data_IF_338477492882
#
_entry.id   IF_338477492882
#
_cell.length_a   1.000
_cell.length_b   1.000
_cell.length_c   1.000
_cell.angle_alpha   90.00
_cell.angle_beta   90.00
_cell.angle_gamma   90.00
#
_symmetry.space_group_name_H-M   'P 1'
#
loop_
_entity.id
_entity.type
_entity.pdbx_description
1 polymer ?
#
# COMPACT_ATOMS: atom_id res chain seq x y z
N UNK A 1 23.61 -6.09 -8.70
CA UNK A 1 23.07 -6.01 -9.65
C UNK A 1 21.45 -4.97 -9.25
N UNK A 2 20.84 -4.87 -10.28
CA UNK A 2 19.57 -3.49 -10.22
C UNK A 2 18.74 -4.86 -9.86
N UNK A 3 17.56 -3.63 -9.23
CA UNK A 3 16.47 -4.28 -8.73
C UNK A 3 15.96 -3.65 -9.87
N UNK A 4 14.64 -4.39 -10.51
CA UNK A 4 13.62 -3.70 -11.15
C UNK A 4 12.57 -3.93 -10.48
N UNK A 5 11.92 -2.80 -11.15
CA UNK A 5 10.82 -2.49 -10.67
C UNK A 5 9.53 -3.08 -11.86
N UNK A 6 8.38 -3.34 -11.75
CA UNK A 6 7.90 -3.67 -12.98
C UNK A 6 6.15 -2.78 -12.41
N UNK A 7 6.29 -1.95 -13.03
CA UNK A 7 5.05 -0.60 -12.29
C UNK A 7 3.67 -1.04 -13.17
N UNK A 8 2.73 -1.31 -12.47
CA UNK A 8 1.56 -1.78 -12.80
C UNK A 8 0.34 -0.69 -13.31
N UNK A 9 -0.17 -0.67 -13.65
CA UNK A 9 -1.20 0.56 -14.07
C UNK A 9 -2.39 0.31 -13.17
N UNK A 10 -2.62 0.68 -11.84
CA UNK A 10 -3.90 0.29 -11.18
C UNK A 10 -5.26 1.27 -11.71
N UNK A 11 -5.49 2.67 -11.32
CA UNK A 11 -6.42 3.27 -12.11
C UNK A 11 -6.16 4.24 -12.41
N UNK A 12 -7.45 5.30 -13.13
CA UNK A 12 -6.81 6.58 -13.36
C UNK A 12 -7.11 7.69 -11.82
N UNK A 13 -6.24 8.36 -11.69
CA UNK A 13 -6.12 9.42 -11.04
C UNK A 13 -7.23 10.13 -10.23
N UNK A 14 -8.42 10.02 -11.37
CA UNK A 14 -9.21 10.88 -11.29
C UNK A 14 -10.90 9.97 -10.26
N UNK A 15 -10.17 8.56 -10.78
CA UNK A 15 -11.02 8.01 -9.76
C UNK A 15 -10.76 7.49 -8.46
N UNK A 16 -10.04 7.65 -7.44
CA UNK A 16 -9.20 7.71 -6.42
C UNK A 16 -9.67 9.39 -5.75
N UNK A 17 -10.43 9.70 -5.33
CA UNK A 17 -10.59 11.32 -4.58
C UNK A 17 -9.34 11.39 -3.58
N UNK A 18 -9.46 12.95 -3.50
CA UNK A 18 -8.36 13.39 -2.26
C UNK A 18 -9.07 12.80 -0.95
N UNK A 19 -7.96 12.09 -0.25
CA UNK A 19 -9.17 11.45 0.80
C UNK A 19 -9.69 9.65 1.07
N UNK A 20 -9.64 9.76 0.00
CA UNK A 20 -10.55 8.29 -0.12
C UNK A 20 -9.01 7.32 -0.78
N UNK A 21 -9.07 6.39 -0.23
CA UNK A 21 -8.45 4.55 -0.23
C UNK A 21 -9.11 3.62 -0.34
N UNK A 22 -8.19 2.64 -1.20
CA UNK A 22 -9.02 1.69 -1.60
C UNK A 22 -7.53 0.53 -1.79
N UNK A 23 -8.39 -0.89 -2.26
CA UNK A 23 -7.82 -2.26 -1.93
C UNK A 23 -7.67 -2.59 -3.14
N UNK A 24 -6.65 -2.68 -4.03
CA UNK A 24 -6.61 -3.66 -4.83
C UNK A 24 -5.86 -5.14 -4.94
N UNK A 25 -5.90 -6.41 -5.53
CA UNK A 25 -5.40 -7.26 -6.11
C UNK A 25 -4.37 -7.36 -7.24
N UNK A 26 -3.28 -7.16 -7.02
CA UNK A 26 -2.17 -7.44 -7.97
C UNK A 26 -1.17 -8.15 -7.90
N UNK A 27 -1.54 -9.40 -9.42
CA UNK A 27 -0.45 -10.26 -9.17
C UNK A 27 -0.41 -11.08 -7.88
N UNK A 28 -1.31 -11.08 -7.15
CA UNK A 28 -1.92 -12.03 -6.11
C UNK A 28 -1.26 -11.26 -4.63
N UNK A 29 -1.05 -9.98 -5.08
CA UNK A 29 -0.50 -8.95 -4.03
C UNK A 29 -1.15 -8.11 -3.38
N UNK A 30 -1.97 -7.63 -2.19
CA UNK A 30 -2.89 -7.53 -1.63
C UNK A 30 -2.07 -5.79 -1.65
N UNK A 31 -2.63 -4.74 -2.22
CA UNK A 31 -1.89 -3.74 -2.23
C UNK A 31 -3.37 -2.52 -1.83
N UNK A 32 -3.13 -1.52 -0.73
CA UNK A 32 -3.19 -0.60 -0.40
C UNK A 32 -3.46 0.89 -1.08
N UNK A 33 -3.95 1.50 -1.74
CA UNK A 33 -3.75 2.95 -2.26
C UNK A 33 -4.67 4.05 -1.43
N UNK A 34 -3.57 4.94 -1.06
CA UNK A 34 -4.44 6.34 -0.33
C UNK A 34 -3.82 7.34 -1.47
N UNK A 35 -5.02 8.32 -1.52
CA UNK A 35 -5.07 9.57 -2.46
C UNK A 35 -5.02 10.73 -0.50
N UNK A 36 -4.18 11.16 -0.51
CA UNK A 36 -4.10 11.92 0.95
C UNK A 36 -5.14 13.04 0.59
N UNK A 37 -5.23 14.20 1.42
CA UNK A 37 -5.93 15.29 1.49
C UNK A 37 -4.98 16.63 0.62
N UNK A 38 -3.75 16.08 0.88
CA UNK A 38 -2.94 17.01 0.43
C UNK A 38 -2.02 16.88 -1.25
N UNK A 39 -2.99 15.50 -1.60
CA UNK A 39 -3.20 15.82 -3.17
C UNK A 39 -1.72 14.11 -3.25
N UNK A 40 -0.70 13.79 -2.02
CA UNK A 40 0.03 12.72 -2.11
C UNK A 40 -0.88 11.55 -2.51
N UNK A 41 -0.10 10.76 -3.03
CA UNK A 41 -0.86 9.33 -3.33
C UNK A 41 0.64 8.24 -2.57
N UNK A 42 0.19 6.83 -1.75
CA UNK A 42 1.32 5.84 -1.44
C UNK A 42 0.01 4.96 -1.29
N UNK A 43 1.21 3.79 -1.38
CA UNK A 43 0.97 2.63 -1.43
C UNK A 43 1.36 2.07 -0.82
N UNK A 44 0.95 0.59 0.09
CA UNK A 44 0.87 -0.05 0.91
C UNK A 44 0.91 -1.31 1.06
N UNK A 45 1.33 -2.18 1.60
CA UNK A 45 0.34 -3.47 2.03
C UNK A 45 -0.71 -3.84 1.89
N UNK A 46 -1.92 -4.35 1.67
CA UNK A 46 -2.99 -4.52 2.19
C UNK A 46 -3.79 -5.00 3.12
N UNK A 47 -2.84 -5.86 3.45
CA UNK A 47 -3.11 -6.96 4.48
C UNK A 47 -2.72 -6.32 6.23
N UNK A 48 -2.92 -6.62 7.01
CA UNK A 48 -2.31 -5.94 8.52
C UNK A 48 -0.98 -7.38 8.72
N UNK A 49 -0.33 -6.47 8.92
CA UNK A 49 0.83 -7.30 9.24
C UNK A 49 0.56 -8.48 10.37
N UNK A 50 -0.45 -8.42 11.31
CA UNK A 50 -0.61 -8.83 12.44
C UNK A 50 -1.53 -10.47 12.40
N UNK A 51 -2.38 -10.15 11.31
CA UNK A 51 -3.03 -11.24 11.04
C UNK A 51 -3.88 -10.75 9.70
N UNK A 52 -4.56 -12.04 8.45
CA UNK A 52 -5.24 -11.62 7.57
C UNK A 52 -5.97 -10.95 7.54
N UNK A 53 -6.37 -9.35 7.68
CA UNK A 53 -7.23 -8.73 7.43
C UNK A 53 -6.92 -7.59 6.83
N UNK A 54 -8.41 -7.53 5.85
CA UNK A 54 -8.29 -6.37 4.55
C UNK A 54 -8.00 -5.30 5.56
N UNK A 55 -6.58 -4.17 4.98
CA UNK A 55 -7.19 -3.32 6.03
C UNK A 55 -7.50 -1.99 5.37
N UNK A 56 -8.14 -2.20 4.42
CA UNK A 56 -9.10 -1.38 3.66
C UNK A 56 -10.63 -1.32 4.28
N UNK A 57 -10.79 -2.57 4.70
CA UNK A 57 -11.52 -2.97 6.23
C UNK A 57 -11.65 -2.04 7.01
N UNK A 58 -10.87 -1.28 7.50
CA UNK A 58 -10.51 -0.28 8.69
C UNK A 58 -11.48 0.85 8.80
N UNK A 59 -11.08 1.37 9.82
CA UNK A 59 -11.75 2.99 9.83
C UNK A 59 -10.43 3.86 9.19
N UNK A 60 -11.05 4.62 8.66
CA UNK A 60 -10.09 5.34 7.67
C UNK A 60 -10.34 6.90 8.12
N UNK A 61 -9.10 7.71 8.84
CA UNK A 61 -9.70 8.75 8.97
C UNK A 61 -8.64 9.93 7.96
N UNK A 62 -9.23 10.39 7.11
CA UNK A 62 -8.58 10.87 6.30
C UNK A 62 -8.07 12.65 6.32
N UNK A 63 -8.51 12.85 7.64
CA UNK A 63 -7.77 14.09 8.19
C UNK A 63 -6.47 14.12 8.71
N UNK A 64 -6.40 12.79 9.57
CA UNK A 64 -5.21 12.77 10.29
C UNK A 64 -4.33 11.63 9.21
N UNK A 65 -4.90 10.87 8.61
CA UNK A 65 -4.21 10.18 7.63
C UNK A 65 -3.91 8.48 8.79
N UNK A 66 -4.70 8.28 9.65
CA UNK A 66 -4.39 7.31 10.19
C UNK A 66 -5.48 6.20 9.83
N UNK A 67 -5.40 5.29 9.81
CA UNK A 67 -6.04 4.04 9.51
C UNK A 67 -6.27 2.85 10.85
N UNK A 68 -6.97 2.26 11.14
CA UNK A 68 -6.91 1.79 12.17
C UNK A 68 -7.76 0.21 12.03
N UNK A 69 -7.00 -0.61 12.08
CA UNK A 69 -7.18 -1.93 11.69
C UNK A 69 -8.40 -2.70 12.35
N UNK A 70 -8.98 -3.04 11.25
CA UNK A 70 -10.85 -3.84 12.06
C UNK A 70 -10.36 -4.90 12.89
N UNK A 71 -9.28 -5.66 13.16
CA UNK A 71 -9.16 -6.72 14.02
C UNK A 71 -8.87 -6.08 15.28
N UNK A 72 -7.77 -6.02 15.43
CA UNK A 72 -7.41 -6.05 17.19
C UNK A 72 -7.10 -4.07 16.97
N UNK A 73 -7.62 -3.53 16.22
CA UNK A 73 -7.39 -2.15 16.57
C UNK A 73 -6.46 -1.18 16.54
N UNK A 74 -5.56 -2.09 15.31
CA UNK A 74 -4.27 -1.66 15.14
C UNK A 74 -3.64 -0.24 14.73
N UNK A 75 -3.41 0.58 14.73
CA UNK A 75 -3.36 1.73 14.12
C UNK A 75 -2.24 2.36 13.52
N UNK A 76 -2.24 2.98 12.13
CA UNK A 76 -1.07 3.07 11.27
C UNK A 76 -1.21 4.39 10.58
N UNK A 77 -0.01 4.69 10.54
CA UNK A 77 0.37 6.40 10.18
C UNK A 77 -0.04 5.87 8.31
N UNK A 78 -1.15 6.35 7.63
CA UNK A 78 -0.57 6.34 6.64
C UNK A 78 0.35 7.09 5.66
N UNK A 79 1.31 8.13 5.86
CA UNK A 79 1.64 8.77 5.58
C UNK A 79 3.34 8.65 5.46
N UNK A 80 3.30 7.33 6.26
CA UNK A 80 4.45 6.49 6.69
C UNK A 80 4.62 5.64 6.12
N UNK A 81 3.73 4.93 6.75
CA UNK A 81 3.48 3.45 6.91
C UNK A 81 3.52 2.94 8.51
N UNK A 82 4.14 3.94 9.19
CA UNK A 82 4.90 3.19 10.41
C UNK A 82 3.77 2.88 11.50
N UNK A 83 3.50 1.88 12.09
CA UNK A 83 2.64 2.14 13.49
C UNK A 83 2.85 2.85 14.24
N UNK A 84 1.08 3.33 14.77
CA UNK A 84 0.78 4.00 15.82
C UNK A 84 0.60 3.68 17.10
N UNK A 85 0.00 2.32 17.58
CA UNK A 85 -0.33 1.43 18.75
C UNK A 85 -0.02 -0.01 17.80
N UNK A 86 0.28 -0.84 17.90
CA UNK A 86 1.55 -0.80 18.42
C UNK A 86 2.72 -0.19 17.47
N UNK A 87 3.84 0.89 18.28
CA UNK A 87 4.45 1.08 17.23
C UNK A 87 5.80 0.69 16.46
N UNK A 88 6.10 -0.76 16.98
CA UNK A 88 6.99 -1.34 16.75
C UNK A 88 6.71 -2.10 15.41
N UNK A 89 5.88 -2.13 14.52
CA UNK A 89 5.33 -2.55 13.68
C UNK A 89 5.35 -1.28 12.12
N UNK A 90 5.30 -1.90 11.02
CA UNK A 90 5.39 -0.92 9.74
C UNK A 90 4.85 -1.26 9.04
N UNK A 91 3.72 -0.73 7.88
CA UNK A 91 3.23 -1.60 6.45
C UNK A 91 4.78 -1.20 5.76
N UNK A 92 4.44 -2.30 4.96
CA UNK A 92 5.44 -2.02 3.78
C UNK A 92 5.31 -1.05 2.76
N UNK A 93 5.93 -0.72 2.08
CA UNK A 93 5.42 0.62 1.00
C UNK A 93 5.66 0.53 0.05
N UNK A 94 5.06 0.52 -1.44
CA UNK A 94 5.67 0.14 -2.72
C UNK A 94 5.65 1.56 -3.18
N UNK A 95 6.45 1.58 -3.92
CA UNK A 95 6.38 3.39 -4.64
C UNK A 95 5.51 3.43 -5.97
N UNK A 96 5.40 4.73 -6.12
CA UNK A 96 3.89 5.07 -6.60
C UNK A 96 4.30 6.24 -8.03
N UNK A 97 3.92 5.62 -8.87
CA UNK A 97 4.36 6.91 -9.60
C UNK A 97 2.77 7.97 -10.68
N UNK A 98 2.76 8.41 -11.12
CA UNK A 98 1.69 9.42 -11.65
C UNK A 98 2.35 9.49 -13.11
N UNK A 99 1.31 9.14 -14.23
CA UNK A 99 1.80 9.15 -15.74
C UNK A 99 0.74 9.55 -15.63
N UNK A 100 0.36 10.30 -16.98
CA UNK A 100 -0.81 10.49 -17.73
C UNK A 100 -1.79 10.60 -16.79
N UNK A 101 -2.12 11.29 -15.65
CA UNK A 101 -3.00 10.70 -15.04
C UNK A 101 -3.89 9.86 -14.62
N UNK A 102 -2.51 8.17 -14.40
CA UNK A 102 -2.80 7.20 -14.17
C UNK A 102 -2.02 7.12 -12.89
N UNK A 103 -2.48 6.06 -11.70
CA UNK A 103 -1.73 5.46 -10.97
C UNK A 103 -1.06 4.56 -11.35
N UNK A 104 0.04 4.54 -11.00
CA UNK A 104 0.98 3.14 -11.13
C UNK A 104 2.07 3.03 -9.93
N UNK A 105 1.93 1.54 -9.61
CA UNK A 105 2.21 0.84 -8.66
C UNK A 105 4.01 0.31 -8.95
N UNK A 106 5.01 0.33 -8.34
CA UNK A 106 6.16 -0.74 -8.65
C UNK A 106 6.21 -1.68 -7.69
N UNK A 107 5.93 -3.34 -8.18
CA UNK A 107 6.11 -4.22 -8.07
C UNK A 107 7.45 -4.80 -8.37
N UNK A 108 8.36 -5.68 -7.36
CA UNK A 108 9.44 -6.09 -7.32
C UNK A 108 9.15 -7.06 -8.30
N UNK A 109 10.22 -7.28 -9.80
CA UNK A 109 10.02 -7.92 -10.65
C UNK A 109 10.81 -9.14 -10.16
N UNK A 110 11.85 -9.21 -9.69
CA UNK A 110 12.62 -10.54 -9.10
C UNK A 110 12.36 -11.25 -8.21
N UNK A 111 11.04 -11.26 -7.38
CA UNK A 111 10.90 -11.45 -6.20
C UNK A 111 10.42 -13.01 -6.36
N UNK A 112 9.70 -13.22 -7.86
CA UNK A 112 9.05 -14.61 -7.97
C UNK A 112 10.39 -15.44 -8.72
N UNK A 113 11.16 -14.80 -8.65
CA UNK A 113 12.22 -15.96 -9.63
C UNK A 113 13.19 -15.60 -8.69
N UNK A 114 13.62 -15.50 -7.77
CA UNK A 114 14.45 -16.02 -7.71
C UNK A 114 15.12 -16.61 -6.30
N UNK A 115 14.16 -16.90 -6.69
CA UNK A 115 14.48 -17.01 -6.51
C UNK A 115 14.41 -17.51 -6.14
N UNK A 116 14.38 -17.79 -5.95
CA UNK A 116 14.62 -18.74 -5.67
C UNK A 116 15.05 -18.97 -6.07
N UNK A 117 15.95 -19.03 -5.35
CA UNK A 117 15.90 -19.63 -5.37
C UNK A 117 16.64 -20.09 -5.00
N UNK A 118 16.69 -20.03 -4.92
CA UNK A 118 17.33 -20.36 -3.96
C UNK A 118 17.88 -21.09 -4.19
N UNK A 119 17.91 -20.80 -4.48
CA UNK A 119 17.78 -21.33 -4.00
C UNK A 119 18.77 -21.45 -3.95
N UNK A 120 18.77 -21.51 -4.01
CA UNK A 120 19.19 -21.63 -3.81
C UNK A 120 19.34 -21.88 -3.64
#
# INVERSE_FOLDING_TARGET
>A
MTEQVRWIDVLPLGELWEGDLAGFDLEGEQLLVVHHLDGSVRAFQGMCPHQEVLLEDGDWNEESGVLVCSGHRWEFDLFTGDGINPDDCRLKEYPVRIDQDRILVGLEAYEKEIDADPVR
#
